data_IF_301150179631
#
_entry.id   IF_301150179631
#
_cell.length_a   1.000
_cell.length_b   1.000
_cell.length_c   1.000
_cell.angle_alpha   90.00
_cell.angle_beta   90.00
_cell.angle_gamma   90.00
#
_symmetry.space_group_name_H-M   'P 1'
#
loop_
_entity.id
_entity.type
_entity.pdbx_description
1 polymer ?
#
# COMPACT_ATOMS: atom_id res chain seq x y z
N UNK A 1 11.39 7.75 8.58
CA UNK A 1 10.09 7.59 8.08
C UNK A 1 8.85 8.19 8.68
N UNK A 2 8.74 7.88 9.96
CA UNK A 2 8.15 8.96 11.01
C UNK A 2 8.05 10.29 10.73
N UNK A 3 9.37 11.01 10.53
CA UNK A 3 9.52 12.50 10.04
C UNK A 3 8.90 12.96 9.07
N UNK A 4 8.72 12.34 7.96
CA UNK A 4 8.24 12.96 6.29
C UNK A 4 6.72 12.82 6.76
N UNK A 5 6.00 12.04 7.52
CA UNK A 5 4.43 11.83 7.47
C UNK A 5 4.50 12.70 8.71
N UNK A 6 5.15 13.56 9.78
CA UNK A 6 4.39 14.21 10.53
C UNK A 6 4.75 15.99 9.93
N UNK A 7 5.98 16.15 9.70
CA UNK A 7 6.52 17.46 9.18
C UNK A 7 5.46 18.28 7.72
N UNK A 8 4.71 17.13 7.02
CA UNK A 8 3.70 17.06 6.44
C UNK A 8 2.20 17.52 7.44
N UNK A 9 1.85 17.06 8.33
CA UNK A 9 0.44 17.99 8.96
C UNK A 9 0.76 19.22 9.88
N UNK A 10 1.82 19.49 10.16
CA UNK A 10 2.10 20.57 11.00
C UNK A 10 2.59 21.77 9.83
N UNK A 11 3.33 20.94 8.88
CA UNK A 11 3.68 22.25 7.63
C UNK A 11 2.79 22.45 6.63
N UNK A 12 1.93 21.53 6.54
CA UNK A 12 0.72 21.68 5.12
C UNK A 12 -0.47 21.93 5.31
N UNK A 13 -1.05 20.99 6.46
CA UNK A 13 -2.78 20.83 6.41
C UNK A 13 -3.23 21.85 7.96
N UNK A 14 -2.20 21.55 8.94
CA UNK A 14 -2.85 22.40 10.02
C UNK A 14 -3.08 23.97 10.26
N UNK A 15 -2.05 24.71 9.59
CA UNK A 15 -2.06 26.01 8.94
C UNK A 15 -3.29 26.34 8.55
N UNK A 16 -3.23 25.51 7.41
CA UNK A 16 -4.75 25.94 6.28
C UNK A 16 -5.43 25.10 6.82
N UNK A 17 -6.18 24.65 7.99
CA UNK A 17 -7.46 23.91 8.51
C UNK A 17 -7.77 22.95 7.58
N UNK A 18 -7.05 22.20 6.92
CA UNK A 18 -7.31 20.87 6.01
C UNK A 18 -7.16 19.84 6.98
N UNK A 19 -8.63 19.28 6.67
CA UNK A 19 -8.69 17.73 7.43
C UNK A 19 -8.80 16.61 6.63
N UNK A 20 -7.60 16.21 6.41
CA UNK A 20 -7.01 15.17 5.31
C UNK A 20 -7.21 13.54 6.23
N UNK A 21 -7.95 13.81 6.80
CA UNK A 21 -8.51 12.42 7.69
C UNK A 21 -7.59 11.80 8.54
N UNK A 22 -7.50 10.43 9.09
CA UNK A 22 -7.07 10.48 10.11
C UNK A 22 -7.30 10.55 11.66
N UNK A 23 -7.04 10.09 12.60
CA UNK A 23 -7.22 10.48 13.82
C UNK A 23 -6.74 12.55 13.89
N UNK A 24 -5.63 12.18 13.44
CA UNK A 24 -4.69 13.47 13.26
C UNK A 24 -6.14 14.91 12.73
N UNK A 25 -6.84 14.02 11.66
CA UNK A 25 -8.33 15.13 11.42
C UNK A 25 -8.83 15.55 12.15
N UNK A 26 -9.42 14.19 12.96
CA UNK A 26 -10.23 14.37 14.26
C UNK A 26 -9.62 15.39 14.95
N UNK A 27 -8.71 14.98 15.04
CA UNK A 27 -7.63 16.03 16.01
C UNK A 27 -7.56 17.71 15.93
N UNK A 28 -7.70 17.80 14.16
CA UNK A 28 -8.18 19.28 14.04
C UNK A 28 -8.95 19.69 13.92
N UNK A 29 -10.31 18.96 14.06
CA UNK A 29 -11.67 19.07 14.07
C UNK A 29 -12.09 19.79 15.59
N UNK A 30 -11.41 18.79 16.94
CA UNK A 30 -11.34 19.19 17.94
C UNK A 30 -10.69 19.87 18.66
N UNK A 31 -9.57 20.58 17.81
CA UNK A 31 -8.98 21.76 18.29
C UNK A 31 -9.60 22.66 17.79
N UNK A 32 -9.98 22.83 16.57
CA UNK A 32 -10.89 24.27 16.22
C UNK A 32 -12.34 24.60 17.41
N UNK A 33 -12.45 23.33 16.93
CA UNK A 33 -14.31 23.10 18.53
C UNK A 33 -14.15 23.73 19.91
N UNK A 34 -12.86 22.78 20.81
CA UNK A 34 -12.68 22.55 22.05
C UNK A 34 -11.44 23.30 22.57
N UNK A 35 -10.43 23.47 21.56
CA UNK A 35 -9.14 24.00 22.08
C UNK A 35 -8.32 22.87 22.60
N UNK A 36 -8.25 21.54 21.97
CA UNK A 36 -7.71 20.33 22.67
C UNK A 36 -6.78 20.55 21.65
N UNK A 37 -5.56 19.91 21.84
CA UNK A 37 -4.24 19.55 20.97
C UNK A 37 -4.56 18.68 20.38
N UNK A 38 -4.18 18.69 18.98
CA UNK A 38 -4.54 17.28 17.94
C UNK A 38 -3.67 15.77 18.48
N UNK A 39 -1.97 16.41 18.99
CA UNK A 39 -1.74 15.32 19.66
C UNK A 39 -2.11 14.43 20.92
N UNK A 40 -2.77 15.33 21.61
CA UNK A 40 -3.56 14.47 22.97
C UNK A 40 -5.04 13.72 22.23
N UNK A 41 -5.75 14.51 21.30
CA UNK A 41 -6.64 13.43 20.58
C UNK A 41 -6.05 12.42 20.01
N UNK A 42 -5.30 12.66 18.89
CA UNK A 42 -4.79 11.47 18.25
C UNK A 42 -4.22 10.48 19.09
N UNK A 43 -3.42 10.52 20.25
CA UNK A 43 -3.12 9.82 21.45
C UNK A 43 -4.45 9.09 21.89
N UNK A 44 -5.19 9.88 22.67
CA UNK A 44 -6.43 9.30 23.54
C UNK A 44 -7.04 8.16 22.53
N UNK A 45 -7.14 8.72 21.53
CA UNK A 45 -7.91 7.46 19.93
C UNK A 45 -7.55 6.58 19.68
N UNK A 46 -5.94 6.49 19.72
CA UNK A 46 -5.20 5.21 19.42
C UNK A 46 -5.59 4.34 20.91
N UNK A 47 -5.54 4.39 21.85
CA UNK A 47 -5.20 3.77 23.19
C UNK A 47 -6.42 2.28 22.86
N UNK A 48 -7.99 2.95 22.66
CA UNK A 48 -8.82 1.44 22.12
C UNK A 48 -8.49 1.07 21.46
N UNK A 49 -8.04 1.51 19.99
CA UNK A 49 -7.55 0.57 19.09
C UNK A 49 -6.43 -0.53 19.19
N UNK A 50 -5.56 0.08 19.78
CA UNK A 50 -4.30 -0.91 20.38
C UNK A 50 -4.60 -1.98 20.93
N UNK A 51 -5.73 -1.55 22.09
CA UNK A 51 -6.30 -2.86 22.76
C UNK A 51 -7.16 -3.83 22.15
N UNK A 52 -7.98 -3.53 20.92
CA UNK A 52 -8.67 -4.19 20.28
C UNK A 52 -7.42 -4.56 18.97
N UNK A 53 -6.52 -3.81 18.90
CA UNK A 53 -5.73 -4.74 17.59
C UNK A 53 -4.82 -5.72 18.40
N UNK A 54 -4.68 -5.83 19.33
CA UNK A 54 -4.18 -6.97 20.28
C UNK A 54 -4.89 -8.53 19.97
N UNK A 55 -6.12 -7.98 19.81
CA UNK A 55 -6.85 -9.57 19.65
C UNK A 55 -6.47 -10.26 17.76
N UNK A 56 -6.42 -9.26 16.98
CA UNK A 56 -6.06 -9.90 15.50
C UNK A 56 -4.54 -9.61 15.02
N UNK A 57 -3.91 -9.05 15.58
CA UNK A 57 -2.18 -8.27 15.02
C UNK A 57 -1.43 -9.46 15.84
N UNK A 58 0.23 -9.63 15.54
CA UNK A 58 1.20 -10.04 16.29
C UNK A 58 1.51 -8.74 17.22
N UNK A 59 2.37 -9.50 18.18
CA UNK A 59 3.08 -8.77 19.25
C UNK A 59 4.14 -7.88 18.50
N UNK A 60 4.68 -8.57 17.88
CA UNK A 60 5.55 -7.84 17.03
C UNK A 60 5.72 -6.54 16.37
N UNK A 61 3.82 -6.25 15.93
CA UNK A 61 3.27 -5.90 14.66
C UNK A 61 2.84 -4.43 15.74
N UNK A 62 2.28 -4.64 17.00
CA UNK A 62 2.20 -4.14 17.86
C UNK A 62 2.93 -3.03 18.28
N UNK A 63 4.07 -3.71 18.77
CA UNK A 63 5.25 -3.19 19.41
C UNK A 63 5.76 -2.03 18.60
N UNK A 64 6.05 -2.69 16.85
CA UNK A 64 6.78 -1.58 15.98
C UNK A 64 5.28 -0.48 15.64
N UNK A 65 3.99 -0.87 15.65
CA UNK A 65 3.00 0.36 15.65
C UNK A 65 2.86 1.51 16.49
N UNK A 66 2.89 0.85 18.08
CA UNK A 66 3.05 1.25 19.80
C UNK A 66 4.05 2.51 19.13
N UNK A 67 5.63 1.99 18.65
CA UNK A 67 6.84 2.80 18.09
C UNK A 67 6.64 4.01 17.27
N UNK A 68 5.93 3.33 16.02
CA UNK A 68 5.62 4.44 15.51
C UNK A 68 4.99 5.86 15.61
N UNK A 69 3.77 5.11 16.30
CA UNK A 69 2.52 6.08 16.63
C UNK A 69 2.93 7.21 18.45
N UNK A 70 4.23 6.41 18.86
CA UNK A 70 4.77 7.42 19.97
C UNK A 70 5.52 8.86 19.60
N UNK A 71 6.24 7.49 18.10
CA UNK A 71 7.18 8.47 17.91
C UNK A 71 6.21 9.84 16.92
N UNK A 72 5.28 9.33 16.22
CA UNK A 72 4.48 10.33 15.32
C UNK A 72 3.67 11.41 16.69
N UNK A 73 3.16 10.96 17.55
CA UNK A 73 2.16 11.84 18.34
C UNK A 73 3.80 12.84 18.76
N UNK A 74 4.62 12.44 19.30
CA UNK A 74 5.68 13.55 20.14
C UNK A 74 6.24 13.98 18.93
N UNK A 75 6.35 14.10 17.42
CA UNK A 75 6.94 15.21 16.85
C UNK A 75 5.61 16.19 16.53
N UNK A 76 4.53 15.65 16.39
CA UNK A 76 3.10 16.62 16.46
C UNK A 76 3.27 17.49 17.39
N UNK A 77 4.02 17.20 19.09
CA UNK A 77 4.43 18.17 19.76
C UNK A 77 5.07 18.88 19.89
N UNK A 78 6.09 18.81 18.93
CA UNK A 78 7.32 19.74 18.84
C UNK A 78 7.78 20.25 17.60
N UNK A 79 7.15 19.47 16.52
CA UNK A 79 7.02 20.40 15.25
C UNK A 79 6.46 21.39 14.93
N UNK A 80 7.02 23.22 15.35
CA UNK A 80 6.13 24.19 15.08
C UNK A 80 5.14 24.28 13.72
N UNK A 81 4.02 24.89 14.30
CA UNK A 81 2.98 25.12 12.80
C UNK A 81 3.52 25.98 12.31
N UNK A 82 3.79 25.60 10.82
CA UNK A 82 4.15 26.93 10.70
C UNK A 82 3.81 26.30 8.43
N UNK A 83 3.48 27.18 8.09
CA UNK A 83 2.94 27.28 6.53
C UNK A 83 4.02 27.31 4.89
N UNK A 84 4.30 26.43 4.39
CA UNK A 84 5.47 26.00 3.44
C UNK A 84 4.36 26.53 2.41
N UNK A 85 2.92 26.43 2.34
CA UNK A 85 2.39 26.10 0.92
C UNK A 85 1.92 27.73 0.93
N UNK A 86 2.17 28.29 1.06
CA UNK A 86 1.88 30.26 0.85
C UNK A 86 0.40 30.29 0.59
N UNK A 87 -0.23 29.38 1.45
CA UNK A 87 -1.78 29.17 1.46
C UNK A 87 -2.72 29.01 0.45
N UNK A 88 -1.93 28.09 -0.93
CA UNK A 88 -2.04 27.46 -1.71
C UNK A 88 -3.15 25.75 -1.71
N UNK A 89 -3.89 26.00 -1.65
CA UNK A 89 -4.57 24.46 -0.91
C UNK A 89 -4.44 23.36 -1.89
N UNK A 90 -4.29 23.74 -3.36
CA UNK A 90 -4.42 22.72 -4.24
C UNK A 90 -3.02 22.30 -4.15
N UNK A 91 -2.00 23.11 -4.18
CA UNK A 91 -0.77 22.78 -4.00
C UNK A 91 -0.32 21.63 -2.34
N UNK A 92 -1.42 22.48 -1.30
CA UNK A 92 -0.84 21.83 -0.29
C UNK A 92 -2.05 19.92 -0.36
N UNK A 93 -2.76 20.30 -1.00
CA UNK A 93 -3.93 18.55 -1.06
C UNK A 93 -2.72 17.84 -1.86
N UNK A 94 -2.06 17.75 -2.72
CA UNK A 94 -0.92 17.37 -3.68
C UNK A 94 0.05 16.96 -3.28
N UNK A 95 0.77 17.66 -2.59
CA UNK A 95 1.85 17.45 -2.29
C UNK A 95 2.14 17.01 -0.74
N UNK A 96 0.94 17.55 -0.09
CA UNK A 96 0.68 16.82 1.26
C UNK A 96 -0.02 15.31 0.73
N UNK A 97 -0.81 15.61 0.28
CA UNK A 97 -1.44 13.67 -0.23
C UNK A 97 -0.18 13.01 -0.47
N UNK A 98 1.00 13.43 -1.48
CA UNK A 98 2.06 12.56 -2.03
C UNK A 98 2.92 12.23 -0.87
N UNK A 99 2.96 12.98 0.12
CA UNK A 99 3.96 12.68 1.47
C UNK A 99 3.85 11.76 1.90
N UNK A 100 2.26 12.39 2.97
CA UNK A 100 1.58 11.49 3.06
C UNK A 100 1.28 9.99 2.82
N UNK A 101 0.79 9.97 1.86
CA UNK A 101 0.30 8.37 1.08
C UNK A 101 1.99 7.45 1.05
N UNK A 102 3.21 8.36 0.72
CA UNK A 102 4.47 7.92 0.44
C UNK A 102 4.82 7.44 2.00
N UNK A 103 5.06 8.36 2.61
CA UNK A 103 5.71 7.96 3.77
C UNK A 103 4.29 6.72 4.79
N UNK A 104 2.94 7.06 4.72
CA UNK A 104 1.86 5.38 5.01
C UNK A 104 2.19 4.47 4.62
N UNK A 105 2.76 4.35 3.05
CA UNK A 105 2.81 3.43 2.52
C UNK A 105 4.85 2.89 3.20
N UNK A 106 5.24 3.66 3.00
CA UNK A 106 6.34 2.72 3.52
C UNK A 106 6.52 2.29 5.34
N UNK A 107 6.10 2.73 6.11
CA UNK A 107 5.48 2.17 7.42
C UNK A 107 4.38 0.49 7.04
N UNK A 108 3.91 0.71 6.20
CA UNK A 108 2.96 -0.52 5.87
C UNK A 108 3.90 -1.30 5.43
N UNK A 109 4.78 -0.98 4.53
CA UNK A 109 5.99 -2.32 4.07
C UNK A 109 7.38 -2.73 5.09
N UNK A 110 7.14 -2.19 6.07
CA UNK A 110 7.53 -1.98 7.52
C UNK A 110 7.19 -2.91 8.23
N UNK A 111 5.95 -3.27 7.95
CA UNK A 111 4.99 -4.29 8.69
C UNK A 111 4.38 -3.50 10.22
N UNK A 112 3.91 -2.30 9.87
CA UNK A 112 3.72 -1.45 10.89
C UNK A 112 2.57 -0.56 10.42
N UNK A 113 1.83 0.37 12.25
CA UNK A 113 1.09 1.02 11.40
C UNK A 113 1.22 2.48 12.12
N UNK A 114 0.95 3.55 12.01
CA UNK A 114 1.35 4.81 12.95
C UNK A 114 -0.13 5.42 14.14
N UNK A 115 -0.79 3.85 14.12
CA UNK A 115 -1.88 4.27 14.83
C UNK A 115 -3.26 4.88 13.35
N UNK A 116 -4.23 5.55 14.35
CA UNK A 116 -5.36 6.05 13.68
C UNK A 116 -6.16 5.57 12.76
N UNK A 117 -6.40 5.77 11.52
CA UNK A 117 -7.49 5.16 10.85
C UNK A 117 -7.11 4.00 10.15
N UNK A 118 -5.60 4.27 9.81
CA UNK A 118 -4.62 3.05 9.26
C UNK A 118 -4.54 1.68 10.20
N UNK A 119 -4.46 1.88 11.19
CA UNK A 119 -4.55 1.17 12.30
C UNK A 119 -6.33 0.26 12.37
N UNK A 120 -7.33 1.23 12.17
CA UNK A 120 -8.81 1.06 12.26
C UNK A 120 -8.75 -0.12 10.88
N UNK A 121 -8.62 0.38 9.99
CA UNK A 121 -8.29 -0.34 8.68
C UNK A 121 -7.80 -1.61 8.34
N UNK A 122 -6.67 -1.70 9.22
CA UNK A 122 -6.57 -3.04 9.46
C UNK A 122 -6.89 -4.07 10.25
N UNK A 123 -8.36 -3.35 10.65
CA UNK A 123 -9.30 -4.28 11.78
C UNK A 123 -10.10 -4.42 11.13
N UNK A 124 -10.63 -3.46 10.25
CA UNK A 124 -11.75 -3.58 8.82
C UNK A 124 -11.48 -4.67 7.96
N UNK A 125 -9.96 -4.49 7.29
CA UNK A 125 -9.75 -4.99 6.36
C UNK A 125 -10.44 -7.20 6.25
N UNK A 126 -10.43 -7.75 7.34
CA UNK A 126 -10.86 -8.89 6.97
C UNK A 126 -12.21 -8.97 6.79
N UNK A 127 -13.26 -7.92 7.17
CA UNK A 127 -14.84 -7.55 7.10
C UNK A 127 -14.43 -7.48 5.37
N UNK A 128 -13.43 -6.98 4.56
CA UNK A 128 -13.66 -6.18 3.61
C UNK A 128 -12.43 -7.00 2.66
N UNK A 129 -12.14 -8.12 2.44
CA UNK A 129 -10.92 -8.90 1.66
C UNK A 129 -10.88 -8.42 0.37
N UNK A 130 -11.74 -7.89 -0.39
CA UNK A 130 -11.86 -7.69 -1.62
C UNK A 130 -10.99 -6.41 -1.84
N UNK A 131 -11.23 -6.11 -0.92
CA UNK A 131 -11.38 -4.51 -1.15
C UNK A 131 -9.32 -4.25 -0.46
N UNK A 132 -9.05 -2.94 -1.34
CA UNK A 132 -7.01 -2.95 -1.14
C UNK A 132 -7.58 -1.61 0.26
N UNK A 133 -6.05 -1.80 1.48
CA UNK A 133 -6.19 -1.42 2.53
C UNK A 133 -6.01 0.01 2.09
N UNK A 134 -5.13 0.46 1.43
CA UNK A 134 -5.63 1.88 0.81
C UNK A 134 -6.62 2.50 0.25
N UNK A 135 -7.95 1.78 0.00
CA UNK A 135 -9.18 1.98 -0.31
C UNK A 135 -10.18 2.46 0.78
N UNK A 136 -9.81 1.38 1.86
CA UNK A 136 -10.27 1.43 3.24
C UNK A 136 -10.18 2.71 3.75
N UNK A 137 -8.83 2.76 4.43
CA UNK A 137 -8.16 3.79 4.16
C UNK A 137 -9.12 5.40 3.82
N UNK A 138 -8.74 5.17 2.72
CA UNK A 138 -9.19 6.22 1.85
C UNK A 138 -10.90 6.69 2.33
N UNK A 139 -11.54 5.24 2.25
CA UNK A 139 -13.12 5.60 2.45
C UNK A 139 -13.36 5.87 3.87
N UNK A 140 -12.55 5.25 5.08
CA UNK A 140 -12.59 5.84 6.68
C UNK A 140 -12.41 7.30 6.65
N UNK A 141 -11.24 8.18 5.87
CA UNK A 141 -10.71 9.49 5.52
C UNK A 141 -11.89 10.10 5.02
N UNK A 142 -12.15 9.49 4.04
CA UNK A 142 -13.26 10.63 3.07
C UNK A 142 -14.37 10.80 4.73
N UNK A 143 -14.83 9.53 5.02
CA UNK A 143 -15.90 10.17 6.22
C UNK A 143 -15.32 11.42 6.98
N UNK A 144 -14.01 11.31 7.52
CA UNK A 144 -13.77 11.94 8.64
C UNK A 144 -14.03 13.44 7.76
N UNK A 145 -13.57 13.83 6.62
CA UNK A 145 -13.32 15.37 5.85
C UNK A 145 -14.90 15.42 5.69
N UNK A 146 -15.92 14.05 5.31
CA UNK A 146 -17.08 14.93 5.40
C UNK A 146 -17.88 15.50 6.88
N UNK A 147 -17.42 15.02 7.63
CA UNK A 147 -17.85 15.42 8.97
C UNK A 147 -17.11 16.57 9.27
N UNK A 148 -16.03 16.88 8.75
CA UNK A 148 -14.57 18.05 9.02
C UNK A 148 -15.50 19.20 7.79
N UNK A 149 -16.45 19.02 7.38
CA UNK A 149 -16.56 19.52 6.51
C UNK A 149 -17.76 20.64 7.17
N UNK A 150 -18.44 20.78 7.81
CA UNK A 150 -19.30 21.09 8.76
C UNK A 150 -18.71 22.16 10.04
N UNK A 151 -17.31 21.60 9.82
CA UNK A 151 -16.50 22.87 10.75
C UNK A 151 -15.84 24.40 9.55
N UNK A 152 -15.32 23.46 8.89
CA UNK A 152 -13.84 24.17 8.08
C UNK A 152 -14.25 24.66 6.77
N UNK A 153 -16.10 24.54 6.41
CA UNK A 153 -17.00 24.82 5.17
C UNK A 153 -16.27 24.38 3.91
N UNK A 154 -17.41 23.88 2.46
CA UNK A 154 -16.74 23.07 2.03
C UNK A 154 -15.36 23.29 0.96
N UNK A 155 -15.18 24.44 0.56
CA UNK A 155 -13.91 24.71 0.37
C UNK A 155 -12.74 24.14 0.82
N UNK A 156 -12.65 24.08 1.90
CA UNK A 156 -11.65 23.67 2.46
C UNK A 156 -11.86 21.97 2.55
N UNK A 157 -13.19 21.36 2.87
CA UNK A 157 -13.53 19.79 2.48
C UNK A 157 -13.07 19.49 1.08
N UNK A 158 -13.00 20.06 0.33
CA UNK A 158 -13.07 20.00 -1.88
C UNK A 158 -11.64 19.29 -2.14
N UNK A 159 -11.14 20.54 -1.34
CA UNK A 159 -9.20 20.39 -1.03
C UNK A 159 -8.82 18.99 -0.04
N UNK A 160 -9.84 18.56 1.04
CA UNK A 160 -9.07 17.49 1.57
C UNK A 160 -9.33 16.68 0.84
N UNK A 161 -10.41 16.24 0.10
CA UNK A 161 -11.13 15.13 -0.48
C UNK A 161 -10.00 14.98 -1.87
N UNK A 162 -9.37 15.92 -2.15
CA UNK A 162 -8.04 15.71 -3.21
C UNK A 162 -7.33 14.93 -2.71
N UNK A 163 -7.31 16.00 -1.22
CA UNK A 163 -5.47 15.06 -0.73
C UNK A 163 -5.54 14.10 -0.25
N UNK A 164 -6.84 13.02 0.38
CA UNK A 164 -7.38 12.18 0.69
C UNK A 164 -7.37 10.69 -0.81
N UNK A 165 -7.53 11.20 -1.52
CA UNK A 165 -7.24 10.67 -3.04
C UNK A 165 -6.18 10.48 -3.70
N UNK A 166 -5.39 11.68 -3.52
CA UNK A 166 -3.84 11.57 -3.54
C UNK A 166 -2.71 11.01 -2.92
N UNK A 167 -3.42 10.70 -1.35
CA UNK A 167 -2.82 9.68 -0.32
C UNK A 167 -3.07 8.69 -0.61
N UNK A 168 -4.19 8.14 -0.76
CA UNK A 168 -4.77 6.47 -1.67
C UNK A 168 -4.18 5.99 -2.62
N UNK A 169 -3.86 6.68 -3.58
CA UNK A 169 -3.54 6.12 -4.64
C UNK A 169 -1.97 6.25 -4.72
N UNK A 170 -0.99 7.21 -4.18
CA UNK A 170 0.45 6.73 -3.57
C UNK A 170 0.32 6.02 -3.10
N UNK A 171 0.39 5.90 -1.62
CA UNK A 171 -0.07 4.85 -1.11
C UNK A 171 -0.15 3.39 -1.92
N UNK A 172 -0.93 3.25 -2.20
CA UNK A 172 -1.60 2.20 -3.24
C UNK A 172 0.08 1.75 -4.68
N UNK A 173 0.55 2.63 -4.76
CA UNK A 173 1.71 2.63 -5.11
C UNK A 173 2.89 1.98 -4.80
N UNK A 174 3.12 3.21 -3.70
CA UNK A 174 4.05 2.39 -2.96
C UNK A 174 4.13 1.01 -2.19
N UNK A 175 2.77 0.54 -1.83
CA UNK A 175 2.23 -0.70 -1.33
C UNK A 175 2.37 -1.97 -2.08
N UNK A 176 1.68 -1.05 -3.33
CA UNK A 176 1.63 -2.38 -4.59
C UNK A 176 2.88 -2.40 -5.72
N UNK A 177 3.55 -1.35 -5.49
CA UNK A 177 4.77 -1.38 -6.37
C UNK A 177 5.91 -2.47 -6.20
N UNK A 178 6.33 -2.38 -5.53
CA UNK A 178 6.88 -3.85 -5.11
C UNK A 178 6.72 -5.25 -5.23
N UNK A 179 5.35 -5.47 -5.44
CA UNK A 179 4.64 -6.98 -5.34
C UNK A 179 3.93 -7.00 -7.13
N UNK A 180 4.38 -6.29 -8.04
CA UNK A 180 4.32 -6.52 -9.71
C UNK A 180 4.61 -7.85 -10.17
N UNK A 181 4.39 -9.27 -10.05
CA UNK A 181 4.87 -10.14 -10.83
C UNK A 181 4.60 -10.07 -12.26
N UNK A 182 4.81 -10.80 -13.33
CA UNK A 182 4.59 -10.43 -14.51
C UNK A 182 3.99 -12.19 -14.84
N UNK A 183 3.18 -12.90 -15.26
CA UNK A 183 3.28 -14.19 -15.76
C UNK A 183 3.34 -13.81 -17.92
N UNK A 184 3.89 -14.69 -18.02
CA UNK A 184 4.64 -14.84 -19.69
C UNK A 184 4.33 -15.92 -19.88
N UNK A 185 3.64 -15.92 -21.46
CA UNK A 185 3.27 -16.97 -22.36
C UNK A 185 3.84 -17.11 -23.46
N UNK A 186 4.95 -18.14 -23.74
CA UNK A 186 5.99 -17.78 -24.71
C UNK A 186 5.57 -19.12 -25.64
N UNK A 187 5.55 -18.83 -27.03
CA UNK A 187 5.03 -19.50 -27.93
C UNK A 187 5.94 -19.40 -29.01
N UNK A 188 6.77 -20.38 -29.59
CA UNK A 188 7.77 -20.60 -30.20
C UNK A 188 8.42 -21.97 -30.53
N UNK A 189 8.88 -22.25 -31.84
CA UNK A 189 9.53 -23.29 -32.33
C UNK A 189 10.71 -23.83 -31.49
N UNK A 190 11.76 -22.72 -30.78
CA UNK A 190 12.81 -23.07 -30.27
C UNK A 190 12.52 -23.57 -28.80
N UNK A 191 11.33 -23.75 -27.99
CA UNK A 191 11.15 -24.19 -26.55
C UNK A 191 12.01 -24.20 -25.66
N UNK A 192 12.27 -25.13 -26.25
CA UNK A 192 13.68 -25.82 -25.51
C UNK A 192 14.70 -25.03 -25.00
N UNK A 193 15.24 -24.69 -26.03
CA UNK A 193 16.22 -23.40 -25.92
C UNK A 193 16.14 -22.39 -25.37
N UNK A 194 14.95 -21.73 -25.12
CA UNK A 194 13.97 -20.34 -24.62
C UNK A 194 14.21 -20.96 -22.59
N UNK A 195 13.54 -22.24 -22.59
CA UNK A 195 13.41 -22.71 -21.39
C UNK A 195 15.03 -22.79 -20.28
N UNK A 196 15.61 -23.08 -21.37
CA UNK A 196 17.09 -23.42 -20.96
C UNK A 196 17.98 -21.72 -20.13
N UNK A 197 17.45 -20.85 -20.86
CA UNK A 197 17.75 -19.47 -21.14
C UNK A 197 16.77 -19.42 -19.92
N UNK A 198 15.58 -19.42 -19.50
CA UNK A 198 14.68 -18.94 -18.18
C UNK A 198 15.32 -19.42 -16.58
N UNK A 199 16.20 -20.86 -16.99
CA UNK A 199 16.12 -21.77 -15.68
C UNK A 199 17.54 -21.16 -15.53
N UNK A 200 18.44 -21.10 -16.36
CA UNK A 200 20.12 -20.89 -16.39
C UNK A 200 20.47 -19.51 -15.82
N UNK A 201 20.01 -18.60 -16.68
CA UNK A 201 19.77 -16.94 -16.52
C UNK A 201 19.32 -15.89 -15.98
N UNK A 202 17.89 -16.36 -15.43
CA UNK A 202 17.18 -15.56 -15.06
C UNK A 202 16.68 -16.25 -13.73
N UNK A 203 17.54 -17.85 -13.03
CA UNK A 203 16.73 -18.43 -12.12
C UNK A 203 15.40 -18.87 -11.71
N UNK A 204 14.61 -18.90 -12.70
CA UNK A 204 13.30 -18.52 -12.80
C UNK A 204 12.05 -20.13 -13.29
N UNK A 205 11.51 -20.97 -12.46
CA UNK A 205 10.91 -22.02 -13.16
C UNK A 205 9.84 -21.58 -14.23
N UNK A 206 9.68 -22.48 -15.02
CA UNK A 206 9.06 -22.23 -16.24
C UNK A 206 8.65 -24.07 -16.14
N UNK A 207 6.94 -23.28 -16.78
CA UNK A 207 6.48 -24.09 -17.42
C UNK A 207 5.80 -25.13 -18.26
N UNK A 208 6.09 -26.06 -19.16
CA UNK A 208 5.55 -26.14 -20.43
C UNK A 208 4.34 -27.05 -20.46
N UNK A 209 3.25 -25.79 -21.34
CA UNK A 209 1.86 -26.69 -21.51
C UNK A 209 1.93 -26.63 -23.07
N UNK A 210 1.29 -28.12 -23.24
CA UNK A 210 0.80 -28.85 -24.56
C UNK A 210 -0.28 -27.82 -24.92
N UNK A 211 -0.26 -27.83 -26.49
CA UNK A 211 -1.17 -26.89 -26.93
C UNK A 211 -1.15 -26.88 -28.49
N UNK A 212 -2.42 -27.39 -29.35
CA UNK A 212 -2.55 -27.52 -30.71
C UNK A 212 -2.60 -25.78 -31.38
N UNK A 213 -1.95 -25.80 -32.37
CA UNK A 213 -1.97 -24.74 -33.61
C UNK A 213 -3.30 -24.81 -34.05
N UNK A 214 -4.46 -24.12 -34.44
CA UNK A 214 -5.55 -24.30 -34.86
C UNK A 214 -5.35 -24.12 -36.22
N UNK A 215 -4.72 -23.17 -36.52
CA UNK A 215 -4.17 -22.66 -37.99
C UNK A 215 -3.15 -23.44 -38.03
N UNK A 216 -2.21 -24.05 -37.83
CA UNK A 216 -1.09 -25.52 -38.08
C UNK A 216 -1.92 -26.72 -38.67
N UNK A 217 -2.17 -27.00 -37.36
CA UNK A 217 -2.91 -28.34 -36.61
C UNK A 217 -1.60 -29.06 -36.28
N UNK A 218 -0.17 -28.17 -35.95
CA UNK A 218 0.77 -28.88 -35.28
C UNK A 218 1.17 -28.59 -33.70
N UNK A 219 1.13 -29.75 -33.17
CA UNK A 219 1.39 -29.34 -31.35
C UNK A 219 2.10 -28.58 -31.14
N UNK A 220 2.39 -27.23 -30.42
CA UNK A 220 3.22 -26.66 -29.88
C UNK A 220 4.09 -26.47 -28.10
N UNK A 221 4.21 -25.97 -27.65
CA UNK A 221 4.94 -26.46 -26.38
C UNK A 221 5.00 -24.91 -26.05
N UNK A 222 4.11 -24.37 -24.87
CA UNK A 222 3.91 -23.14 -24.72
C UNK A 222 4.39 -22.60 -23.58
N UNK A 223 5.75 -21.62 -23.18
CA UNK A 223 6.50 -21.85 -21.85
C UNK A 223 5.87 -21.01 -21.26
N UNK A 224 4.75 -21.04 -20.31
CA UNK A 224 4.65 -19.92 -18.58
C UNK A 224 5.50 -20.05 -17.67
N UNK A 225 5.92 -18.63 -17.54
CA UNK A 225 7.18 -18.61 -16.24
C UNK A 225 6.77 -17.10 -15.80
N UNK A 226 6.82 -17.06 -14.49
CA UNK A 226 6.45 -15.97 -13.72
C UNK A 226 7.67 -15.19 -13.43
N UNK A 227 7.63 -13.91 -13.22
CA UNK A 227 8.80 -12.97 -13.64
C UNK A 227 8.58 -11.54 -12.68
N UNK A 228 9.83 -10.84 -12.24
CA UNK A 228 9.06 -9.79 -11.91
C UNK A 228 9.20 -8.54 -13.28
N UNK A 229 8.51 -7.39 -13.43
CA UNK A 229 8.55 -6.07 -14.00
C UNK A 229 9.45 -5.94 -14.70
N UNK A 230 10.86 -5.77 -14.02
CA UNK A 230 11.79 -6.00 -14.58
C UNK A 230 12.92 -7.01 -15.33
N UNK A 231 12.56 -8.15 -14.86
CA UNK A 231 12.90 -9.40 -15.48
C UNK A 231 12.29 -9.88 -16.99
N UNK A 232 10.47 -9.67 -16.94
CA UNK A 232 9.86 -9.52 -17.76
C UNK A 232 10.86 -8.48 -19.26
N UNK A 233 10.99 -7.13 -18.97
CA UNK A 233 11.79 -6.66 -20.25
C UNK A 233 12.74 -7.06 -20.59
N UNK A 234 13.65 -7.47 -19.96
CA UNK A 234 14.69 -8.42 -20.35
C UNK A 234 14.55 -10.13 -20.88
N UNK A 235 13.63 -10.78 -20.51
CA UNK A 235 13.28 -11.71 -21.08
C UNK A 235 13.27 -11.92 -22.36
N UNK A 236 11.71 -10.82 -22.87
CA UNK A 236 11.34 -10.69 -23.92
C UNK A 236 12.49 -10.18 -24.97
N UNK A 237 13.45 -9.27 -24.53
CA UNK A 237 15.15 -9.46 -25.60
C UNK A 237 15.90 -10.81 -25.87
N UNK A 238 15.66 -11.80 -24.64
CA UNK A 238 16.55 -12.78 -24.48
C UNK A 238 15.67 -13.86 -25.60
N UNK A 239 14.88 -13.91 -25.43
CA UNK A 239 13.46 -14.81 -26.05
C UNK A 239 14.05 -14.51 -27.84
N UNK A 240 13.78 -13.24 -27.67
CA UNK A 240 13.73 -12.84 -29.32
C UNK A 240 15.02 -12.53 -30.06
N UNK A 241 16.10 -12.66 -29.36
CA UNK A 241 17.40 -12.92 -29.88
C UNK A 241 17.41 -14.56 -30.17
N UNK A 242 16.68 -15.62 -29.22
CA UNK A 242 16.72 -16.91 -29.58
C UNK A 242 15.91 -17.04 -30.67
N UNK A 243 14.55 -16.58 -30.97
CA UNK A 243 13.48 -17.01 -32.25
C UNK A 243 12.62 -15.46 -31.82
N UNK A 244 13.18 -15.17 -33.46
CA UNK A 244 12.62 -13.54 -33.78
C UNK A 244 11.18 -13.70 -34.14
N UNK A 245 10.98 -14.97 -33.63
CA UNK A 245 9.01 -15.18 -34.41
C UNK A 245 8.39 -15.55 -33.75
N UNK A 246 9.42 -15.84 -32.44
CA UNK A 246 8.11 -16.01 -31.18
C UNK A 246 7.56 -15.16 -30.79
N UNK A 247 6.42 -15.64 -30.62
CA UNK A 247 5.20 -14.85 -29.64
C UNK A 247 5.15 -15.11 -28.39
N UNK A 248 4.91 -13.62 -27.62
CA UNK A 248 5.32 -13.66 -26.22
C UNK A 248 4.16 -12.70 -25.67
N UNK A 249 3.28 -13.32 -24.54
CA UNK A 249 2.14 -12.70 -23.86
C UNK A 249 2.97 -12.01 -23.01
N UNK A 250 2.68 -11.28 -22.41
CA UNK A 250 2.86 -10.56 -21.15
C UNK A 250 1.69 -9.82 -20.17
N UNK A 251 1.31 -10.71 -19.08
CA UNK A 251 0.61 -9.88 -18.49
C UNK A 251 0.49 -9.76 -17.32
N UNK A 252 -0.62 -9.30 -16.29
CA UNK A 252 -0.13 -9.05 -14.41
C UNK A 252 -0.46 -9.51 -13.64
N UNK A 253 0.47 -10.56 -13.22
CA UNK A 253 -0.19 -11.40 -12.31
C UNK A 253 -0.20 -10.39 -10.83
N UNK A 254 -1.83 -10.63 -10.07
CA UNK A 254 -2.07 -10.08 -9.02
C UNK A 254 -1.56 -10.41 -8.37
N UNK A 255 -1.72 -11.70 -7.65
CA UNK A 255 -0.91 -12.74 -6.74
C UNK A 255 -0.09 -13.82 -7.02
N UNK A 256 0.98 -13.94 -6.62
CA UNK A 256 2.09 -15.17 -7.11
C UNK A 256 2.37 -15.33 -5.57
N UNK A 257 2.17 -16.79 -5.36
CA UNK A 257 2.01 -17.76 -3.73
C UNK A 257 2.97 -18.50 -4.27
N UNK A 258 4.39 -18.75 -3.79
CA UNK A 258 5.38 -19.80 -3.76
C UNK A 258 6.75 -19.37 -3.38
N UNK A 259 7.83 -20.23 -3.80
CA UNK A 259 9.02 -20.22 -3.75
C UNK A 259 9.18 -18.95 -4.85
N UNK A 260 10.37 -17.77 -4.37
CA UNK A 260 10.64 -17.15 -4.85
C UNK A 260 9.59 -15.98 -5.73
N UNK A 261 8.76 -15.59 -5.01
CA UNK A 261 8.07 -14.31 -4.70
C UNK A 261 7.24 -14.22 -2.72
N UNK A 262 6.10 -13.79 -3.17
CA UNK A 262 5.74 -13.92 -1.65
C UNK A 262 5.31 -14.66 -1.12
N UNK A 263 6.25 -15.73 0.09
CA UNK A 263 5.51 -16.39 0.73
C UNK A 263 4.25 -16.15 1.17
N UNK A 264 3.50 -16.82 1.24
CA UNK A 264 1.70 -16.44 1.85
C UNK A 264 2.27 -16.80 3.14
N UNK A 265 2.06 -15.53 3.74
CA UNK A 265 1.75 -16.15 5.51
C UNK A 265 0.58 -15.71 5.31
N UNK A 266 0.13 -16.93 5.67
CA UNK A 266 -1.34 -17.12 5.72
C UNK A 266 -1.19 -17.21 7.13
N UNK A 267 -1.91 -15.87 7.77
CA UNK A 267 -2.44 -16.35 9.03
C UNK A 267 -2.51 -17.92 9.05
N UNK A 268 -1.59 -18.84 9.36
CA UNK A 268 -2.12 -19.95 10.47
C UNK A 268 -2.08 -19.41 11.70
N UNK A 269 -3.49 -19.45 11.88
CA UNK A 269 -3.71 -19.07 13.75
C UNK A 269 -3.09 -20.38 14.13
N UNK A 270 -1.53 -20.29 14.36
CA UNK A 270 -1.18 -21.81 15.66
C UNK A 270 -1.74 -21.29 16.95
N UNK A 271 -3.10 -20.76 17.05
CA UNK A 271 -3.91 -20.75 17.99
C UNK A 271 -4.70 -22.11 18.03
N UNK A 272 -4.64 -23.01 16.63
CA UNK A 272 -5.66 -24.19 17.08
C UNK A 272 -4.30 -25.61 17.26
N UNK A 273 -3.20 -25.30 17.23
CA UNK A 273 -2.50 -26.46 17.88
C UNK A 273 -2.08 -26.52 19.35
N UNK A 274 -2.18 -25.72 20.08
CA UNK A 274 -2.24 -25.48 21.51
C UNK A 274 -3.44 -26.14 22.32
N UNK A 275 -4.47 -26.30 21.80
CA UNK A 275 -5.51 -27.04 22.26
C UNK A 275 -6.00 -28.47 22.37
N UNK A 276 -5.07 -29.20 21.62
CA UNK A 276 -4.67 -30.74 21.55
C UNK A 276 -3.31 -30.73 22.10
N UNK A 277 -3.35 -30.45 23.39
CA UNK A 277 -2.28 -30.80 23.79
C UNK A 277 -2.58 -31.39 25.50
#
# INVERSE_FOLDING_TARGET
>A
LGDVYKRQTCLIYEPMSMVTGGFSGVGIVLEKLFGIPVFAVTFLLNVPLFFMARKFHTREYLFRSLYAMITFSLALAVIPVTSVTHQDYLMAAILGGAFHGGGLGLVFLAGSSTGGTDLLSTLLHPLFPMMRLANIIGIVDGIIVVAGMLVFGVRTALYSIVAVFVTSKVMDGVTSGMRYAKIMYIISDQSAEIAEIILHQFERGVTALRGNGMYSGKEKQILMCVVSRREAVSMVKYVKEADERAFVIVADAREVLGEGFSICLLYTSDAADDLIG
#
